data_IF_586565943376
#
_entry.id   IF_586565943376
#
_cell.length_a   1.000
_cell.length_b   1.000
_cell.length_c   1.000
_cell.angle_alpha   90.00
_cell.angle_beta   90.00
_cell.angle_gamma   90.00
#
_symmetry.space_group_name_H-M   'P 1'
#
loop_
_entity.id
_entity.type
_entity.pdbx_description
1 polymer ?
2 polymer ?
3 polymer ?
4 polymer ?
5 non-polymer ?
6 non-polymer ?
7 non-polymer ?
8 non-polymer ?
9 non-polymer ?
10 non-polymer ?
11 non-polymer ?
12 water ?
#
loop_
_entity_poly.entity_id
_entity_poly.type
_entity_poly.pdbx_seq_one_letter_code
_entity_poly.pdbx_strand_id
2 'polydeoxyribonucleotide' '(DC)(DG)(DG)(DC)(DC)(DT)(DA)(DC)(DG)' ?
3 'polydeoxyribonucleotide' '(DC)(DG)(DT)(DA)(8GM)' ?
4 'polydeoxyribonucleotide' '(DG)(DC)(DC)(DG)' ?
#
# COMPACT_ATOMS: atom_id res chain seq x y z
N UNK A 12 10.09 -15.76 -17.22
CA UNK A 12 9.52 -14.79 -16.30
C UNK A 12 9.35 -15.50 -14.96
N UNK A 13 10.06 -14.99 -13.92
CA UNK A 13 9.97 -15.63 -12.61
C UNK A 13 8.56 -15.56 -12.05
N UNK A 14 8.25 -16.51 -11.16
CA UNK A 14 6.90 -16.67 -10.68
C UNK A 14 6.55 -15.71 -9.53
N UNK A 15 7.54 -15.26 -8.76
CA UNK A 15 7.28 -14.36 -7.64
C UNK A 15 7.57 -12.91 -8.05
N UNK A 16 6.75 -11.97 -7.57
CA UNK A 16 6.99 -10.59 -8.00
C UNK A 16 8.30 -10.02 -7.44
N UNK A 17 8.82 -10.58 -6.36
CA UNK A 17 10.08 -10.08 -5.80
C UNK A 17 11.30 -10.54 -6.56
N UNK A 18 11.13 -11.37 -7.59
CA UNK A 18 12.21 -11.90 -8.40
C UNK A 18 12.39 -11.15 -9.71
N UNK A 19 11.59 -10.14 -9.96
CA UNK A 19 11.68 -9.44 -11.23
C UNK A 19 11.47 -7.96 -11.02
N UNK A 20 12.20 -7.13 -11.73
CA UNK A 20 11.97 -5.68 -11.65
C UNK A 20 10.63 -5.29 -12.22
N UNK A 21 9.93 -4.41 -11.51
CA UNK A 21 8.69 -3.87 -12.05
C UNK A 21 8.74 -2.37 -11.96
N UNK A 22 8.90 -1.67 -13.07
CA UNK A 22 9.02 -0.22 -13.03
C UNK A 22 7.67 0.44 -12.83
N UNK A 23 7.72 1.73 -12.56
CA UNK A 23 6.49 2.50 -12.36
C UNK A 23 5.75 2.66 -13.68
N UNK A 24 6.48 2.95 -14.74
CA UNK A 24 5.94 3.09 -16.09
C UNK A 24 6.17 1.79 -16.85
N UNK A 25 5.10 1.25 -17.43
CA UNK A 25 5.21 -0.03 -18.13
C UNK A 25 4.28 -0.01 -19.35
N UNK A 26 4.21 -1.14 -20.07
CA UNK A 26 3.67 -1.18 -21.43
C UNK A 26 2.33 -1.88 -21.60
N UNK A 27 1.66 -2.27 -20.54
CA UNK A 27 0.45 -3.08 -20.68
C UNK A 27 -0.62 -2.60 -19.72
N UNK A 28 -0.75 -1.28 -19.58
CA UNK A 28 -1.64 -0.70 -18.60
C UNK A 28 -3.08 -1.13 -18.80
N UNK A 29 -3.55 -1.16 -20.04
CA UNK A 29 -4.93 -1.54 -20.28
C UNK A 29 -5.25 -2.95 -19.82
N UNK A 30 -4.37 -3.90 -20.12
CA UNK A 30 -4.58 -5.28 -19.68
C UNK A 30 -4.48 -5.38 -18.17
N UNK A 31 -3.48 -4.75 -17.57
CA UNK A 31 -3.32 -4.89 -16.13
C UNK A 31 -4.47 -4.24 -15.39
N UNK A 32 -4.97 -3.09 -15.89
CA UNK A 32 -6.06 -2.44 -15.19
C UNK A 32 -7.31 -3.30 -15.20
N UNK A 33 -7.57 -4.01 -16.28
CA UNK A 33 -8.74 -4.90 -16.35
C UNK A 33 -8.62 -6.05 -15.35
N UNK A 34 -7.45 -6.70 -15.33
CA UNK A 34 -7.25 -7.78 -14.37
C UNK A 34 -7.36 -7.26 -12.93
N UNK A 35 -6.92 -6.02 -12.68
CA UNK A 35 -7.04 -5.47 -11.33
C UNK A 35 -8.49 -5.16 -10.95
N UNK A 36 -9.34 -4.83 -11.93
CA UNK A 36 -10.77 -4.73 -11.63
C UNK A 36 -11.31 -6.06 -11.13
N UNK A 37 -10.99 -7.14 -11.85
CA UNK A 37 -11.43 -8.46 -11.42
C UNK A 37 -10.84 -8.84 -10.05
N UNK A 38 -9.59 -8.48 -9.78
CA UNK A 38 -9.02 -8.73 -8.47
C UNK A 38 -9.81 -8.00 -7.37
N UNK A 39 -10.04 -6.70 -7.58
CA UNK A 39 -10.78 -5.91 -6.59
C UNK A 39 -12.16 -6.51 -6.37
N UNK A 40 -12.85 -6.88 -7.45
CA UNK A 40 -14.16 -7.47 -7.30
C UNK A 40 -14.11 -8.80 -6.57
N UNK A 41 -13.06 -9.61 -6.80
CA UNK A 41 -12.92 -10.86 -6.06
C UNK A 41 -12.78 -10.59 -4.57
N UNK A 42 -12.04 -9.54 -4.21
CA UNK A 42 -11.94 -9.16 -2.80
C UNK A 42 -13.28 -8.75 -2.22
N UNK A 43 -14.05 -7.98 -2.99
CA UNK A 43 -15.36 -7.57 -2.51
C UNK A 43 -16.27 -8.76 -2.24
N UNK A 44 -16.07 -9.87 -2.93
CA UNK A 44 -16.88 -11.06 -2.72
C UNK A 44 -16.24 -12.03 -1.72
N UNK A 45 -15.15 -11.62 -1.08
CA UNK A 45 -14.52 -12.40 -0.04
C UNK A 45 -13.58 -13.51 -0.50
N UNK A 46 -13.10 -13.47 -1.73
CA UNK A 46 -12.14 -14.49 -2.22
C UNK A 46 -10.77 -13.85 -2.33
N UNK A 47 -9.98 -13.96 -1.27
CA UNK A 47 -8.64 -13.45 -1.29
C UNK A 47 -7.76 -14.24 -2.26
N UNK A 48 -8.05 -15.53 -2.46
CA UNK A 48 -7.23 -16.29 -3.38
C UNK A 48 -7.37 -15.84 -4.82
N UNK A 49 -8.62 -15.66 -5.28
CA UNK A 49 -8.83 -15.14 -6.63
C UNK A 49 -8.29 -13.71 -6.76
N UNK A 50 -8.43 -12.90 -5.71
CA UNK A 50 -7.84 -11.57 -5.75
C UNK A 50 -6.34 -11.66 -5.98
N UNK A 51 -5.67 -12.57 -5.26
CA UNK A 51 -4.24 -12.69 -5.39
C UNK A 51 -3.83 -13.15 -6.77
N UNK A 52 -4.54 -14.14 -7.35
CA UNK A 52 -4.17 -14.59 -8.69
C UNK A 52 -4.31 -13.45 -9.71
N UNK A 53 -5.42 -12.73 -9.66
CA UNK A 53 -5.60 -11.66 -10.63
C UNK A 53 -4.58 -10.55 -10.43
N UNK A 54 -4.26 -10.22 -9.16
CA UNK A 54 -3.21 -9.25 -8.90
C UNK A 54 -1.86 -9.73 -9.44
N UNK A 55 -1.52 -11.00 -9.22
CA UNK A 55 -0.26 -11.53 -9.69
C UNK A 55 -0.20 -11.52 -11.20
N UNK A 56 -1.31 -11.90 -11.86
CA UNK A 56 -1.32 -11.89 -13.31
C UNK A 56 -1.13 -10.47 -13.85
N UNK A 57 -1.83 -9.49 -13.25
CA UNK A 57 -1.64 -8.10 -13.65
C UNK A 57 -0.20 -7.68 -13.50
N UNK A 58 0.44 -8.10 -12.42
CA UNK A 58 1.82 -7.71 -12.14
C UNK A 58 2.79 -8.31 -13.14
N UNK A 59 2.53 -9.54 -13.58
CA UNK A 59 3.35 -10.18 -14.61
C UNK A 59 3.37 -9.30 -15.86
N UNK A 60 2.21 -8.76 -16.24
CA UNK A 60 2.16 -7.93 -17.43
C UNK A 60 2.94 -6.62 -17.25
N UNK A 61 2.98 -6.07 -16.03
CA UNK A 61 3.75 -4.86 -15.76
C UNK A 61 5.23 -5.11 -15.91
N UNK A 62 5.68 -6.34 -15.76
CA UNK A 62 7.08 -6.63 -15.84
C UNK A 62 7.55 -6.98 -17.24
N UNK A 63 6.63 -7.13 -18.18
CA UNK A 63 7.01 -7.46 -19.54
C UNK A 63 7.68 -6.26 -20.22
N UNK A 64 8.62 -6.52 -21.13
CA UNK A 64 9.36 -5.42 -21.75
C UNK A 64 8.63 -4.71 -22.86
N UNK A 65 7.53 -5.27 -23.36
CA UNK A 65 6.87 -4.76 -24.55
C UNK A 65 5.38 -4.95 -24.42
N UNK A 66 4.59 -4.27 -25.24
CA UNK A 66 3.14 -4.51 -25.23
C UNK A 66 2.80 -5.91 -25.71
N UNK A 67 1.86 -6.53 -25.01
CA UNK A 67 1.23 -7.76 -25.48
C UNK A 67 0.25 -7.37 -26.57
N UNK A 68 0.46 -7.92 -27.76
CA UNK A 68 -0.45 -7.73 -28.89
C UNK A 68 -1.07 -9.01 -29.38
N UNK A 69 -0.57 -10.17 -28.97
CA UNK A 69 -1.06 -11.46 -29.41
C UNK A 69 -1.21 -12.38 -28.22
N UNK A 70 -2.27 -13.18 -28.22
CA UNK A 70 -2.47 -14.15 -27.14
C UNK A 70 -1.27 -15.05 -26.99
N UNK A 71 -0.61 -15.38 -28.11
CA UNK A 71 0.61 -16.19 -28.15
C UNK A 71 1.62 -15.74 -27.10
N UNK A 72 1.74 -14.43 -26.88
CA UNK A 72 2.74 -13.88 -26.00
C UNK A 72 2.49 -14.19 -24.52
N UNK A 73 1.33 -14.76 -24.17
CA UNK A 73 1.08 -15.16 -22.79
C UNK A 73 1.55 -16.56 -22.47
N UNK A 74 1.84 -17.38 -23.49
CA UNK A 74 2.10 -18.79 -23.24
C UNK A 74 3.28 -18.92 -22.28
N UNK A 75 3.10 -19.76 -21.27
CA UNK A 75 4.14 -20.02 -20.31
C UNK A 75 4.25 -19.01 -19.18
N UNK A 76 3.55 -17.88 -19.27
CA UNK A 76 3.69 -16.90 -18.21
C UNK A 76 3.05 -17.41 -16.92
N UNK A 77 3.70 -17.20 -15.78
CA UNK A 77 3.09 -17.61 -14.52
C UNK A 77 1.82 -16.83 -14.23
N UNK A 78 0.88 -17.52 -13.60
CA UNK A 78 -0.38 -16.99 -13.10
C UNK A 78 -1.37 -16.68 -14.20
N UNK A 79 -1.07 -17.05 -15.46
CA UNK A 79 -2.04 -17.00 -16.56
C UNK A 79 -2.58 -18.39 -16.80
N UNK A 80 -3.82 -18.59 -16.42
CA UNK A 80 -4.59 -19.78 -16.75
C UNK A 80 -5.76 -19.44 -17.64
N UNK A 81 -6.79 -20.27 -17.59
CA UNK A 81 -7.83 -20.09 -18.58
C UNK A 81 -8.55 -18.76 -18.37
N UNK A 82 -8.73 -18.35 -17.13
CA UNK A 82 -9.60 -17.19 -16.89
C UNK A 82 -8.88 -15.89 -17.24
N UNK A 83 -7.66 -15.70 -16.70
CA UNK A 83 -6.92 -14.48 -17.03
C UNK A 83 -6.57 -14.41 -18.51
N UNK A 84 -6.30 -15.56 -19.13
CA UNK A 84 -5.98 -15.53 -20.55
C UNK A 84 -7.19 -15.12 -21.37
N UNK A 85 -8.39 -15.59 -20.97
CA UNK A 85 -9.60 -15.23 -21.72
C UNK A 85 -9.87 -13.73 -21.64
N UNK A 86 -9.60 -13.13 -20.48
CA UNK A 86 -9.77 -11.68 -20.35
C UNK A 86 -8.83 -10.94 -21.30
N UNK A 87 -7.55 -11.33 -21.33
CA UNK A 87 -6.62 -10.69 -22.25
C UNK A 87 -7.07 -10.91 -23.69
N UNK A 88 -7.49 -12.13 -24.02
CA UNK A 88 -7.90 -12.45 -25.39
C UNK A 88 -9.04 -11.54 -25.83
N UNK A 89 -10.04 -11.35 -24.97
CA UNK A 89 -11.17 -10.49 -25.32
C UNK A 89 -10.72 -9.04 -25.50
N UNK A 90 -9.84 -8.55 -24.62
CA UNK A 90 -9.36 -7.18 -24.75
C UNK A 90 -8.57 -7.01 -26.03
N UNK A 91 -7.77 -8.01 -26.41
CA UNK A 91 -7.01 -7.88 -27.65
C UNK A 91 -7.90 -7.95 -28.88
N UNK A 92 -8.93 -8.80 -28.85
CA UNK A 92 -9.81 -8.97 -30.01
C UNK A 92 -10.78 -7.81 -30.15
N UNK A 93 -11.30 -7.32 -29.04
CA UNK A 93 -12.46 -6.43 -29.04
C UNK A 93 -12.22 -5.10 -28.36
N UNK A 94 -11.19 -4.97 -27.53
CA UNK A 94 -10.96 -3.74 -26.81
C UNK A 94 -11.71 -3.66 -25.50
N UNK A 95 -12.61 -4.60 -25.23
CA UNK A 95 -13.34 -4.67 -23.98
C UNK A 95 -13.55 -6.13 -23.61
N UNK A 96 -13.61 -6.40 -22.32
CA UNK A 96 -13.95 -7.71 -21.79
C UNK A 96 -15.33 -7.62 -21.16
N UNK A 97 -16.26 -8.45 -21.63
CA UNK A 97 -17.64 -8.37 -21.14
C UNK A 97 -17.69 -8.51 -19.62
N UNK A 98 -16.92 -9.44 -19.05
CA UNK A 98 -16.98 -9.64 -17.61
C UNK A 98 -16.50 -8.41 -16.85
N UNK A 99 -15.42 -7.79 -17.33
CA UNK A 99 -14.91 -6.59 -16.69
C UNK A 99 -15.95 -5.47 -16.77
N UNK A 100 -16.59 -5.30 -17.93
CA UNK A 100 -17.55 -4.21 -18.07
C UNK A 100 -18.78 -4.45 -17.18
N UNK A 101 -19.20 -5.70 -17.07
CA UNK A 101 -20.34 -6.01 -16.20
C UNK A 101 -20.00 -5.70 -14.75
N UNK A 102 -18.77 -6.02 -14.31
CA UNK A 102 -18.42 -5.71 -12.93
C UNK A 102 -18.33 -4.19 -12.75
N UNK A 103 -17.62 -3.52 -13.65
CA UNK A 103 -17.49 -2.07 -13.61
C UNK A 103 -18.83 -1.37 -13.43
N UNK A 104 -19.83 -1.79 -14.20
CA UNK A 104 -21.10 -1.08 -14.20
C UNK A 104 -22.03 -1.51 -13.09
N UNK A 105 -21.63 -2.48 -12.25
CA UNK A 105 -22.57 -3.04 -11.30
C UNK A 105 -22.69 -2.18 -10.05
N UNK A 106 -23.91 -2.13 -9.51
CA UNK A 106 -24.16 -1.33 -8.31
C UNK A 106 -23.32 -1.83 -7.15
N UNK A 107 -23.14 -3.15 -7.08
CA UNK A 107 -22.38 -3.73 -5.97
C UNK A 107 -20.93 -3.30 -6.04
N UNK A 108 -20.29 -3.45 -7.21
CA UNK A 108 -18.91 -3.01 -7.36
C UNK A 108 -18.76 -1.53 -7.06
N UNK A 109 -19.61 -0.69 -7.66
CA UNK A 109 -19.48 0.75 -7.48
C UNK A 109 -19.61 1.13 -6.01
N UNK A 110 -20.59 0.57 -5.32
CA UNK A 110 -20.82 0.93 -3.93
C UNK A 110 -19.71 0.40 -3.03
N UNK A 111 -19.29 -0.84 -3.26
CA UNK A 111 -18.21 -1.38 -2.44
C UNK A 111 -16.93 -0.61 -2.65
N UNK A 112 -16.67 -0.15 -3.87
CA UNK A 112 -15.50 0.69 -4.10
C UNK A 112 -15.63 2.01 -3.34
N UNK A 113 -16.82 2.61 -3.39
CA UNK A 113 -17.04 3.88 -2.72
C UNK A 113 -16.83 3.75 -1.23
N UNK A 114 -17.38 2.70 -0.62
CA UNK A 114 -17.31 2.56 0.84
C UNK A 114 -15.91 2.13 1.29
N UNK A 115 -15.28 1.19 0.59
CA UNK A 115 -13.97 0.73 1.05
C UNK A 115 -12.89 1.79 0.86
N UNK A 116 -13.12 2.78 0.00
CA UNK A 116 -12.10 3.83 -0.09
C UNK A 116 -12.17 4.80 1.09
N UNK A 117 -13.17 4.69 1.96
CA UNK A 117 -13.20 5.50 3.18
C UNK A 117 -12.18 4.96 4.16
N UNK A 118 -11.41 5.85 4.75
CA UNK A 118 -10.51 5.49 5.84
C UNK A 118 -11.33 5.00 7.03
N UNK A 119 -11.04 3.76 7.47
CA UNK A 119 -11.79 3.11 8.53
C UNK A 119 -12.79 2.06 8.09
N UNK A 120 -13.02 1.93 6.80
CA UNK A 120 -14.00 0.99 6.24
C UNK A 120 -13.26 -0.01 5.36
N UNK A 121 -13.36 -1.30 5.68
CA UNK A 121 -12.92 -2.35 4.79
C UNK A 121 -14.07 -3.14 4.19
N UNK A 122 -13.71 -4.25 3.53
CA UNK A 122 -14.71 -5.04 2.81
C UNK A 122 -15.82 -5.52 3.73
N UNK A 123 -15.48 -6.08 4.90
CA UNK A 123 -16.53 -6.65 5.75
C UNK A 123 -17.50 -5.58 6.20
N UNK A 124 -17.01 -4.40 6.57
CA UNK A 124 -17.91 -3.32 6.97
C UNK A 124 -18.74 -2.83 5.79
N UNK A 125 -18.08 -2.62 4.64
CA UNK A 125 -18.81 -2.16 3.46
C UNK A 125 -19.88 -3.15 3.02
N UNK A 126 -19.58 -4.44 3.11
CA UNK A 126 -20.54 -5.45 2.70
C UNK A 126 -21.76 -5.44 3.61
N UNK A 127 -21.54 -5.25 4.91
CA UNK A 127 -22.68 -5.20 5.83
C UNK A 127 -23.57 -4.01 5.49
N UNK A 128 -22.96 -2.84 5.28
CA UNK A 128 -23.73 -1.67 4.90
C UNK A 128 -24.47 -1.87 3.56
N UNK A 129 -23.80 -2.43 2.57
CA UNK A 129 -24.47 -2.75 1.30
C UNK A 129 -25.69 -3.63 1.55
N UNK A 130 -25.53 -4.69 2.35
CA UNK A 130 -26.66 -5.59 2.63
C UNK A 130 -27.78 -4.90 3.40
N UNK A 131 -27.49 -3.85 4.16
CA UNK A 131 -28.50 -3.07 4.86
C UNK A 131 -29.17 -2.04 3.96
N UNK A 132 -28.74 -1.92 2.70
CA UNK A 132 -29.36 -1.02 1.76
C UNK A 132 -28.66 0.31 1.57
N UNK A 133 -27.56 0.56 2.25
CA UNK A 133 -26.91 1.84 2.09
C UNK A 133 -26.13 1.87 0.79
N UNK A 134 -26.10 3.03 0.16
CA UNK A 134 -25.52 3.16 -1.16
C UNK A 134 -24.65 4.39 -1.37
N UNK A 135 -24.76 5.41 -0.54
CA UNK A 135 -24.05 6.66 -0.78
C UNK A 135 -23.37 7.13 0.50
N UNK A 136 -22.44 8.06 0.34
CA UNK A 136 -21.83 8.64 1.54
C UNK A 136 -22.85 9.43 2.36
N UNK A 137 -23.82 10.08 1.72
CA UNK A 137 -24.85 10.75 2.51
C UNK A 137 -25.69 9.76 3.29
N UNK A 138 -25.89 8.54 2.76
CA UNK A 138 -26.56 7.51 3.54
C UNK A 138 -25.82 7.23 4.84
N UNK A 139 -24.49 7.15 4.78
CA UNK A 139 -23.72 6.86 5.99
C UNK A 139 -23.76 8.03 6.96
N UNK A 140 -23.65 9.25 6.45
CA UNK A 140 -23.68 10.42 7.32
C UNK A 140 -25.01 10.53 8.05
N UNK A 141 -26.11 10.10 7.42
CA UNK A 141 -27.41 10.12 8.07
C UNK A 141 -27.55 9.09 9.19
N UNK A 142 -26.61 8.17 9.35
CA UNK A 142 -26.68 7.13 10.38
C UNK A 142 -25.38 7.10 11.18
N UNK A 143 -25.08 8.16 11.93
CA UNK A 143 -23.74 8.30 12.52
C UNK A 143 -23.47 7.35 13.67
N UNK A 144 -24.49 6.77 14.30
CA UNK A 144 -24.24 5.79 15.34
C UNK A 144 -23.58 4.53 14.79
N UNK A 145 -23.78 4.24 13.50
CA UNK A 145 -23.17 3.11 12.85
C UNK A 145 -21.65 3.26 12.68
N UNK A 146 -21.03 4.37 13.09
CA UNK A 146 -19.66 4.68 12.71
C UNK A 146 -18.72 4.72 13.90
N UNK A 147 -17.56 4.08 13.73
CA UNK A 147 -16.46 4.30 14.66
C UNK A 147 -15.93 5.72 14.53
N UNK A 148 -15.13 6.12 15.52
CA UNK A 148 -14.47 7.41 15.44
C UNK A 148 -13.53 7.49 14.22
N UNK A 149 -12.83 6.40 13.93
CA UNK A 149 -11.98 6.39 12.75
C UNK A 149 -12.80 6.62 11.47
N UNK A 150 -13.94 5.96 11.37
CA UNK A 150 -14.79 6.11 10.20
C UNK A 150 -15.38 7.52 10.13
N UNK A 151 -15.74 8.09 11.29
CA UNK A 151 -16.25 9.46 11.29
C UNK A 151 -15.21 10.41 10.72
N UNK A 152 -13.96 10.22 11.09
CA UNK A 152 -12.90 11.06 10.57
C UNK A 152 -12.71 10.84 9.07
N UNK A 153 -12.74 9.57 8.64
CA UNK A 153 -12.58 9.30 7.23
C UNK A 153 -13.69 9.91 6.41
N UNK A 154 -14.90 9.88 6.93
CA UNK A 154 -16.04 10.45 6.21
C UNK A 154 -15.98 11.97 6.23
N UNK A 155 -15.61 12.54 7.38
CA UNK A 155 -15.56 13.99 7.49
C UNK A 155 -14.57 14.59 6.51
N UNK A 156 -13.46 13.91 6.26
CA UNK A 156 -12.39 14.46 5.46
C UNK A 156 -12.33 13.78 4.11
N UNK A 157 -13.42 13.11 3.73
CA UNK A 157 -13.37 12.27 2.54
C UNK A 157 -13.01 13.03 1.28
N UNK A 158 -13.56 14.26 1.09
CA UNK A 158 -13.27 14.99 -0.14
C UNK A 158 -11.77 15.29 -0.26
N UNK A 159 -11.17 15.82 0.83
CA UNK A 159 -9.73 16.09 0.77
C UNK A 159 -8.92 14.81 0.58
N UNK A 160 -9.31 13.72 1.27
CA UNK A 160 -8.54 12.47 1.20
C UNK A 160 -8.68 11.82 -0.17
N UNK A 161 -9.63 12.26 -0.97
CA UNK A 161 -9.76 11.77 -2.34
C UNK A 161 -8.95 12.58 -3.33
N UNK A 162 -8.33 13.69 -2.90
CA UNK A 162 -7.49 14.55 -3.73
C UNK A 162 -6.08 13.98 -3.73
N UNK A 163 -5.45 13.74 -4.88
CA UNK A 163 -4.10 13.20 -4.85
C UNK A 163 -3.15 14.08 -4.06
N UNK A 164 -2.32 13.41 -3.26
CA UNK A 164 -1.22 14.05 -2.57
C UNK A 164 -0.09 14.21 -3.57
N UNK A 165 0.49 15.40 -3.64
CA UNK A 165 1.56 15.74 -4.57
C UNK A 165 2.90 15.86 -3.87
N UNK A 166 3.97 15.96 -4.67
CA UNK A 166 5.31 16.08 -4.08
C UNK A 166 5.47 17.35 -3.25
N UNK A 167 4.84 18.46 -3.68
CA UNK A 167 4.87 19.68 -2.89
C UNK A 167 4.35 19.44 -1.48
N UNK A 168 3.27 18.66 -1.37
CA UNK A 168 2.70 18.30 -0.09
C UNK A 168 3.67 17.44 0.71
N UNK A 169 4.30 16.47 0.04
CA UNK A 169 5.25 15.61 0.73
C UNK A 169 6.38 16.43 1.34
N UNK A 170 6.92 17.35 0.56
CA UNK A 170 8.03 18.14 1.07
C UNK A 170 7.62 18.98 2.26
N UNK A 171 6.43 19.59 2.22
CA UNK A 171 5.97 20.39 3.35
C UNK A 171 5.75 19.52 4.58
N UNK A 172 5.18 18.33 4.38
CA UNK A 172 4.91 17.45 5.51
C UNK A 172 6.20 16.92 6.10
N UNK A 173 7.19 16.63 5.26
CA UNK A 173 8.42 16.09 5.81
C UNK A 173 9.09 17.15 6.68
N UNK A 174 9.01 18.42 6.27
CA UNK A 174 9.60 19.47 7.08
C UNK A 174 8.91 19.57 8.45
N UNK A 175 7.58 19.48 8.49
CA UNK A 175 6.96 19.64 9.81
C UNK A 175 7.16 18.41 10.68
N UNK A 176 7.19 17.21 10.06
CA UNK A 176 7.50 16.00 10.81
C UNK A 176 8.93 16.04 11.34
N UNK A 177 9.89 16.45 10.50
CA UNK A 177 11.26 16.58 10.98
C UNK A 177 11.36 17.55 12.14
N UNK A 178 10.64 18.67 12.07
CA UNK A 178 10.71 19.64 13.16
C UNK A 178 10.19 19.03 14.46
N UNK A 179 9.05 18.36 14.42
CA UNK A 179 8.49 17.74 15.62
C UNK A 179 9.40 16.64 16.14
N UNK A 180 9.94 15.80 15.25
CA UNK A 180 10.82 14.72 15.65
C UNK A 180 12.08 15.27 16.30
N UNK A 181 12.67 16.30 15.72
CA UNK A 181 13.87 16.91 16.31
C UNK A 181 13.61 17.54 17.67
N UNK A 182 12.43 18.12 17.85
CA UNK A 182 12.03 18.65 19.15
C UNK A 182 11.82 17.54 20.17
N UNK A 183 11.35 16.37 19.72
CA UNK A 183 11.07 15.27 20.62
C UNK A 183 12.33 14.49 20.98
N UNK A 184 13.30 14.40 20.07
CA UNK A 184 14.47 13.56 20.36
C UNK A 184 15.63 13.99 19.48
N UNK A 185 16.63 14.69 20.01
CA UNK A 185 17.76 15.10 19.18
C UNK A 185 18.44 13.91 18.55
N UNK A 186 18.73 14.05 17.26
CA UNK A 186 19.41 13.03 16.50
C UNK A 186 18.50 12.06 15.80
N UNK A 187 17.20 12.10 16.09
CA UNK A 187 16.28 11.20 15.41
C UNK A 187 16.14 11.65 13.98
N UNK A 188 15.86 10.69 13.11
CA UNK A 188 15.77 10.87 11.67
C UNK A 188 14.39 10.48 11.14
N UNK A 189 14.07 11.05 9.99
CA UNK A 189 12.81 10.84 9.29
C UNK A 189 13.12 10.44 7.86
N UNK A 190 12.59 9.28 7.44
CA UNK A 190 12.80 8.74 6.09
C UNK A 190 11.47 8.61 5.38
N UNK A 191 11.34 9.21 4.20
CA UNK A 191 10.15 9.01 3.39
C UNK A 191 10.12 7.60 2.84
N UNK A 192 8.98 6.91 3.02
CA UNK A 192 8.82 5.56 2.50
C UNK A 192 7.57 5.49 1.61
N UNK A 193 6.94 4.34 1.52
CA UNK A 193 5.76 4.23 0.68
C UNK A 193 5.99 4.51 -0.80
N UNK A 194 4.88 4.81 -1.47
CA UNK A 194 4.93 4.98 -2.91
C UNK A 194 5.84 6.08 -3.37
N UNK A 195 5.96 7.18 -2.58
CA UNK A 195 6.85 8.23 -3.03
C UNK A 195 8.31 7.77 -3.06
N UNK A 196 8.71 6.87 -2.16
CA UNK A 196 10.08 6.37 -2.24
C UNK A 196 10.27 5.47 -3.46
N UNK A 197 9.21 4.86 -3.96
CA UNK A 197 9.29 4.07 -5.18
C UNK A 197 9.21 4.91 -6.44
N UNK A 198 9.12 6.22 -6.29
CA UNK A 198 9.12 7.10 -7.44
C UNK A 198 7.77 7.61 -7.88
N UNK A 199 6.69 7.26 -7.20
CA UNK A 199 5.39 7.77 -7.59
C UNK A 199 5.36 9.28 -7.45
N UNK A 200 4.64 9.93 -8.37
CA UNK A 200 4.49 11.37 -8.31
C UNK A 200 3.28 11.80 -7.49
N UNK A 201 2.38 10.88 -7.21
CA UNK A 201 1.16 11.12 -6.44
C UNK A 201 0.96 9.99 -5.45
N UNK A 202 0.07 10.21 -4.48
CA UNK A 202 -0.24 9.18 -3.52
C UNK A 202 -1.54 9.48 -2.83
N UNK A 203 -2.05 8.49 -2.10
CA UNK A 203 -3.23 8.68 -1.27
C UNK A 203 -2.87 9.15 0.13
N UNK A 204 -1.59 9.08 0.48
CA UNK A 204 -1.09 9.42 1.79
C UNK A 204 0.40 9.61 1.68
N UNK A 205 1.02 10.01 2.78
CA UNK A 205 2.47 10.09 2.89
C UNK A 205 2.91 9.22 4.03
N UNK A 206 3.97 8.42 3.81
CA UNK A 206 4.45 7.45 4.81
C UNK A 206 5.87 7.82 5.25
N UNK A 207 6.09 7.83 6.57
CA UNK A 207 7.39 8.21 7.14
C UNK A 207 7.83 7.18 8.16
N UNK A 208 9.13 6.89 8.16
CA UNK A 208 9.76 5.97 9.09
C UNK A 208 10.78 6.75 9.91
N UNK A 209 10.68 6.64 11.24
CA UNK A 209 11.45 7.44 12.18
C UNK A 209 12.31 6.50 13.01
N UNK A 210 13.58 6.86 13.17
CA UNK A 210 14.45 6.05 14.04
C UNK A 210 15.47 6.98 14.71
N UNK A 211 16.39 6.37 15.47
CA UNK A 211 17.48 7.07 16.11
C UNK A 211 18.71 6.16 16.07
N UNK A 212 19.90 6.71 15.81
CA UNK A 212 21.07 5.82 15.63
C UNK A 212 21.46 5.04 16.87
N UNK A 213 21.05 5.47 18.06
CA UNK A 213 21.42 4.75 19.29
C UNK A 213 20.22 3.89 19.71
N UNK A 214 20.42 2.57 19.64
CA UNK A 214 19.39 1.61 19.99
C UNK A 214 18.78 1.91 21.35
N UNK A 215 17.45 1.98 21.40
CA UNK A 215 16.75 2.21 22.64
C UNK A 215 16.30 3.65 22.84
N UNK A 216 16.98 4.60 22.20
CA UNK A 216 16.64 5.98 22.44
C UNK A 216 15.26 6.34 21.90
N UNK A 217 14.79 5.59 20.90
CA UNK A 217 13.51 5.87 20.28
C UNK A 217 12.33 5.37 21.10
N UNK A 218 12.56 4.71 22.24
CA UNK A 218 11.45 4.27 23.07
C UNK A 218 10.61 5.47 23.48
N UNK A 219 9.28 5.35 23.30
CA UNK A 219 8.39 6.42 23.70
C UNK A 219 8.36 7.62 22.80
N UNK A 220 8.97 7.53 21.60
CA UNK A 220 9.10 8.69 20.76
C UNK A 220 7.77 9.09 20.13
N UNK A 221 6.98 8.10 19.67
CA UNK A 221 5.87 8.51 18.81
C UNK A 221 4.83 9.32 19.61
N UNK A 222 4.48 8.98 20.86
CA UNK A 222 3.58 9.87 21.59
C UNK A 222 4.13 11.29 21.74
N UNK A 223 5.45 11.45 21.93
CA UNK A 223 6.02 12.77 22.05
C UNK A 223 5.93 13.54 20.74
N UNK A 224 6.10 12.86 19.62
CA UNK A 224 5.99 13.51 18.32
C UNK A 224 4.55 13.94 18.09
N UNK A 225 3.61 13.04 18.38
CA UNK A 225 2.20 13.34 18.17
C UNK A 225 1.75 14.50 19.03
N UNK A 226 2.19 14.56 20.29
CA UNK A 226 1.84 15.70 21.13
C UNK A 226 2.35 17.01 20.55
N UNK A 227 3.58 17.01 20.04
CA UNK A 227 4.15 18.22 19.49
C UNK A 227 3.44 18.64 18.21
N UNK A 228 3.06 17.68 17.38
CA UNK A 228 2.28 18.02 16.19
C UNK A 228 0.88 18.53 16.58
N UNK A 229 0.25 17.87 17.55
CA UNK A 229 -1.11 18.26 17.92
C UNK A 229 -1.11 19.65 18.50
N UNK A 230 -0.05 20.05 19.19
CA UNK A 230 -0.06 21.38 19.80
C UNK A 230 0.32 22.48 18.81
N UNK A 231 0.92 22.13 17.67
CA UNK A 231 1.07 23.08 16.57
C UNK A 231 -0.18 23.13 15.69
N UNK A 232 -1.26 22.47 16.10
CA UNK A 232 -2.51 22.45 15.34
C UNK A 232 -2.48 21.63 14.08
N UNK A 233 -1.55 20.68 13.96
CA UNK A 233 -1.36 19.98 12.68
C UNK A 233 -2.16 18.70 12.57
N UNK A 234 -2.82 18.22 13.64
CA UNK A 234 -3.44 16.91 13.67
C UNK A 234 -4.95 17.06 13.71
N UNK A 235 -5.63 16.50 12.71
CA UNK A 235 -7.09 16.40 12.71
C UNK A 235 -7.59 15.11 13.34
N UNK A 236 -6.88 14.01 13.14
CA UNK A 236 -7.28 12.72 13.68
C UNK A 236 -6.04 11.89 13.98
N UNK A 237 -6.04 11.22 15.14
CA UNK A 237 -5.13 10.11 15.35
C UNK A 237 -5.72 9.15 16.39
N UNK A 238 -5.13 7.97 16.43
CA UNK A 238 -5.38 6.84 17.37
C UNK A 238 -5.66 5.56 16.60
N UNK A 258 1.19 3.19 24.91
CA UNK A 258 2.42 3.04 24.11
C UNK A 258 2.06 2.66 22.68
N UNK A 259 2.71 3.29 21.70
CA UNK A 259 2.44 2.90 20.33
C UNK A 259 3.64 3.26 19.45
N UNK A 260 3.76 2.53 18.32
CA UNK A 260 4.83 2.70 17.36
C UNK A 260 4.37 2.94 15.92
N UNK A 261 3.07 2.87 15.64
CA UNK A 261 2.50 3.21 14.35
C UNK A 261 1.35 4.15 14.61
N UNK A 262 1.25 5.22 13.82
CA UNK A 262 0.14 6.14 13.93
C UNK A 262 -0.39 6.42 12.53
N UNK A 263 -1.66 6.13 12.30
CA UNK A 263 -2.33 6.40 11.02
C UNK A 263 -3.17 7.63 11.23
N UNK A 264 -2.69 8.78 10.79
CA UNK A 264 -3.37 9.99 11.19
C UNK A 264 -3.73 10.83 9.97
N UNK A 265 -4.48 11.87 10.26
CA UNK A 265 -4.89 12.85 9.27
C UNK A 265 -4.32 14.18 9.74
N UNK A 266 -3.51 14.81 8.91
CA UNK A 266 -2.91 16.11 9.20
C UNK A 266 -3.80 17.23 8.67
N UNK A 267 -3.72 18.39 9.31
CA UNK A 267 -4.24 19.66 8.78
C UNK A 267 -3.05 20.34 8.12
N UNK A 268 -2.87 20.14 6.82
CA UNK A 268 -1.72 20.69 6.10
C UNK A 268 -1.99 22.11 5.63
N UNK A 269 -1.19 23.10 6.02
CA UNK A 269 -1.45 24.46 5.53
C UNK A 269 -1.27 24.53 4.03
N UNK A 270 -2.12 25.33 3.40
CA UNK A 270 -2.06 25.69 2.00
C UNK A 270 -2.16 27.21 1.93
N UNK A 271 -1.86 27.81 0.77
CA UNK A 271 -2.00 29.27 0.64
C UNK A 271 -3.39 29.76 1.02
N UNK A 272 -3.48 30.50 2.12
CA UNK A 272 -4.73 31.02 2.64
C UNK A 272 -5.65 30.00 3.25
N UNK A 273 -5.22 28.75 3.42
CA UNK A 273 -6.17 27.74 3.87
C UNK A 273 -5.49 26.48 4.30
N UNK A 274 -6.14 25.32 4.16
CA UNK A 274 -5.56 24.07 4.59
C UNK A 274 -6.30 22.92 3.91
N UNK A 275 -5.67 21.75 3.90
CA UNK A 275 -6.32 20.53 3.43
C UNK A 275 -5.92 19.36 4.31
N UNK A 276 -6.85 18.43 4.47
CA UNK A 276 -6.56 17.21 5.20
C UNK A 276 -5.72 16.27 4.35
N UNK A 277 -4.71 15.66 4.96
CA UNK A 277 -3.85 14.69 4.29
C UNK A 277 -3.60 13.51 5.22
N UNK A 278 -3.75 12.31 4.70
CA UNK A 278 -3.38 11.09 5.43
C UNK A 278 -1.87 10.94 5.52
N UNK A 279 -1.40 10.69 6.75
CA UNK A 279 0.03 10.52 7.01
C UNK A 279 0.18 9.31 7.91
N UNK A 280 1.09 8.40 7.54
CA UNK A 280 1.44 7.28 8.38
C UNK A 280 2.81 7.54 8.99
N UNK A 281 2.90 7.43 10.31
CA UNK A 281 4.16 7.57 11.04
C UNK A 281 4.49 6.25 11.72
N UNK A 282 5.70 5.78 11.52
CA UNK A 282 6.19 4.55 12.11
C UNK A 282 7.51 4.83 12.80
N UNK A 283 7.69 4.32 14.03
CA UNK A 283 8.97 4.36 14.72
C UNK A 283 9.53 2.95 14.77
N UNK A 284 10.81 2.80 14.46
CA UNK A 284 11.51 1.54 14.59
C UNK A 284 12.85 1.75 15.27
N UNK A 285 13.29 0.80 16.11
CA UNK A 285 14.69 0.84 16.56
C UNK A 285 15.65 0.60 15.39
N UNK A 286 16.85 1.15 15.54
CA UNK A 286 17.76 1.15 14.37
C UNK A 286 18.14 -0.26 13.96
N UNK A 287 18.18 -1.22 14.91
CA UNK A 287 18.43 -2.62 14.55
C UNK A 287 17.39 -3.15 13.56
N UNK A 288 16.17 -2.61 13.59
CA UNK A 288 15.12 -3.07 12.72
C UNK A 288 14.92 -2.18 11.51
N UNK A 289 15.67 -1.08 11.42
CA UNK A 289 15.38 -0.08 10.39
C UNK A 289 15.43 -0.66 8.98
N UNK A 290 16.40 -1.48 8.56
CA UNK A 290 16.33 -2.04 7.20
C UNK A 290 15.08 -2.83 6.94
N UNK A 291 14.58 -3.60 7.93
CA UNK A 291 13.38 -4.40 7.75
C UNK A 291 12.15 -3.52 7.67
N UNK A 292 12.11 -2.46 8.48
CA UNK A 292 10.97 -1.57 8.41
C UNK A 292 11.01 -0.77 7.11
N UNK A 293 12.19 -0.35 6.69
CA UNK A 293 12.29 0.41 5.44
C UNK A 293 11.82 -0.46 4.28
N UNK A 294 12.25 -1.71 4.27
CA UNK A 294 11.83 -2.62 3.20
C UNK A 294 10.34 -2.83 3.23
N UNK A 295 9.78 -3.12 4.41
CA UNK A 295 8.36 -3.39 4.50
C UNK A 295 7.51 -2.21 4.11
N UNK A 296 7.84 -1.04 4.61
CA UNK A 296 7.02 0.15 4.38
C UNK A 296 7.25 0.76 3.02
N UNK A 297 8.26 0.35 2.30
CA UNK A 297 8.44 0.87 0.94
C UNK A 297 7.56 0.15 -0.06
N UNK A 298 7.11 -1.07 0.23
CA UNK A 298 6.16 -1.73 -0.69
C UNK A 298 6.80 -2.12 -2.00
N UNK A 299 5.99 -2.22 -3.07
CA UNK A 299 4.54 -2.15 -3.03
C UNK A 299 3.87 -3.23 -2.19
N UNK A 300 2.56 -3.08 -1.92
CA UNK A 300 1.85 -4.06 -1.10
C UNK A 300 1.98 -5.47 -1.69
N UNK A 301 1.78 -5.61 -2.99
CA UNK A 301 1.93 -6.93 -3.60
C UNK A 301 3.38 -7.38 -3.52
N UNK A 302 4.33 -6.49 -3.79
CA UNK A 302 5.74 -6.87 -3.70
C UNK A 302 6.05 -7.45 -2.32
N UNK A 303 5.58 -6.78 -1.26
CA UNK A 303 5.93 -7.24 0.08
C UNK A 303 5.26 -8.56 0.42
N UNK A 304 3.99 -8.77 0.02
CA UNK A 304 3.41 -10.08 0.34
C UNK A 304 4.09 -11.18 -0.46
N UNK A 305 4.50 -10.89 -1.67
CA UNK A 305 5.24 -11.87 -2.47
C UNK A 305 6.61 -12.17 -1.86
N UNK A 306 7.31 -11.14 -1.39
CA UNK A 306 8.61 -11.32 -0.75
C UNK A 306 8.49 -12.17 0.51
N UNK A 307 7.49 -11.91 1.33
CA UNK A 307 7.29 -12.68 2.55
C UNK A 307 6.89 -14.12 2.23
N UNK A 308 6.06 -14.31 1.19
CA UNK A 308 5.74 -15.67 0.75
C UNK A 308 6.99 -16.39 0.27
N UNK A 309 7.79 -15.72 -0.55
CA UNK A 309 9.03 -16.29 -1.03
C UNK A 309 9.94 -16.70 0.12
N UNK A 310 10.08 -15.81 1.10
CA UNK A 310 10.99 -16.07 2.22
C UNK A 310 10.59 -17.36 2.92
N UNK A 311 9.31 -17.47 3.24
CA UNK A 311 8.84 -18.60 4.02
C UNK A 311 8.82 -19.88 3.17
N UNK A 312 8.21 -19.79 1.99
CA UNK A 312 7.98 -21.00 1.20
C UNK A 312 9.21 -21.51 0.48
N UNK A 313 10.08 -20.62 0.02
CA UNK A 313 11.28 -21.02 -0.71
C UNK A 313 12.50 -21.12 0.18
N UNK A 314 12.63 -20.25 1.18
CA UNK A 314 13.84 -20.21 1.99
C UNK A 314 13.63 -20.65 3.43
N UNK A 315 12.40 -20.91 3.86
CA UNK A 315 12.18 -21.37 5.22
C UNK A 315 12.44 -20.34 6.28
N UNK A 316 12.38 -19.06 5.93
CA UNK A 316 12.68 -17.96 6.85
C UNK A 316 11.45 -17.08 6.96
N UNK A 317 11.24 -16.48 8.13
CA UNK A 317 10.04 -15.73 8.36
C UNK A 317 10.36 -14.23 8.38
N UNK A 318 9.78 -13.49 7.44
CA UNK A 318 10.06 -12.07 7.23
C UNK A 318 8.90 -11.21 7.67
N UNK A 319 9.18 -10.15 8.43
CA UNK A 319 8.20 -9.11 8.69
C UNK A 319 8.96 -7.78 8.78
N UNK A 320 8.29 -6.72 9.23
CA UNK A 320 8.91 -5.39 9.23
C UNK A 320 9.83 -5.20 10.41
N UNK A 321 9.99 -6.21 11.26
CA UNK A 321 10.93 -6.17 12.37
C UNK A 321 12.21 -6.95 12.09
N UNK A 322 12.15 -7.99 11.27
CA UNK A 322 13.28 -8.89 11.17
C UNK A 322 13.02 -10.04 10.22
N UNK A 323 14.02 -10.92 10.16
CA UNK A 323 14.03 -12.10 9.32
C UNK A 323 14.49 -13.24 10.23
N UNK A 324 13.60 -14.17 10.51
CA UNK A 324 13.77 -15.16 11.56
C UNK A 324 14.01 -16.54 10.96
N UNK A 325 15.03 -17.23 11.46
CA UNK A 325 15.27 -18.63 11.12
C UNK A 325 14.65 -19.47 12.21
N UNK A 326 13.53 -20.14 11.96
CA UNK A 326 12.78 -20.82 13.03
C UNK A 326 13.44 -22.09 13.51
N UNK A 327 14.40 -22.63 12.78
CA UNK A 327 15.07 -23.83 13.27
C UNK A 327 16.23 -23.46 14.21
N UNK A 328 17.04 -22.47 13.84
CA UNK A 328 18.10 -22.03 14.73
C UNK A 328 17.59 -21.05 15.78
N UNK A 329 16.41 -20.48 15.59
CA UNK A 329 15.83 -19.56 16.58
C UNK A 329 16.61 -18.25 16.65
N UNK A 330 17.07 -17.76 15.50
CA UNK A 330 17.90 -16.58 15.42
C UNK A 330 17.36 -15.59 14.38
N UNK A 331 17.72 -14.35 14.59
CA UNK A 331 17.37 -13.25 13.69
C UNK A 331 18.59 -12.84 12.88
N UNK A 332 18.37 -12.56 11.61
CA UNK A 332 19.42 -12.09 10.72
C UNK A 332 19.73 -10.63 11.00
N UNK A 333 20.98 -10.31 11.23
CA UNK A 333 21.38 -8.93 11.50
C UNK A 333 21.69 -8.25 10.17
N UNK A 334 20.81 -7.36 9.75
CA UNK A 334 20.94 -6.68 8.47
C UNK A 334 21.36 -5.25 8.70
N UNK A 335 22.29 -4.77 7.87
CA UNK A 335 22.64 -3.36 7.90
C UNK A 335 21.97 -2.55 6.81
N UNK A 336 21.36 -3.20 5.82
CA UNK A 336 20.77 -2.51 4.68
C UNK A 336 19.70 -3.41 4.09
N UNK A 337 18.83 -2.82 3.25
CA UNK A 337 17.93 -3.62 2.44
C UNK A 337 18.69 -4.62 1.58
N UNK A 338 19.80 -4.18 0.96
CA UNK A 338 20.60 -5.08 0.14
C UNK A 338 20.97 -6.35 0.91
N UNK A 339 21.32 -6.19 2.20
CA UNK A 339 21.68 -7.36 3.00
C UNK A 339 20.52 -8.36 3.05
N UNK A 340 19.28 -7.85 3.15
CA UNK A 340 18.11 -8.73 3.26
C UNK A 340 17.91 -9.50 1.97
N UNK A 341 17.94 -8.80 0.84
CA UNK A 341 17.80 -9.47 -0.45
C UNK A 341 18.86 -10.56 -0.59
N UNK A 342 20.11 -10.22 -0.25
CA UNK A 342 21.21 -11.17 -0.40
C UNK A 342 20.99 -12.42 0.47
N UNK A 343 20.53 -12.24 1.71
CA UNK A 343 20.29 -13.38 2.58
C UNK A 343 19.17 -14.27 2.08
N UNK A 344 18.23 -13.71 1.33
CA UNK A 344 17.16 -14.46 0.71
C UNK A 344 17.54 -15.00 -0.66
N UNK A 345 18.75 -14.75 -1.12
CA UNK A 345 19.16 -15.29 -2.41
C UNK A 345 18.53 -14.58 -3.58
N UNK A 346 18.12 -13.33 -3.40
CA UNK A 346 17.46 -12.54 -4.44
C UNK A 346 18.37 -11.44 -4.94
N UNK A 347 18.34 -11.20 -6.24
CA UNK A 347 18.99 -10.01 -6.79
C UNK A 347 18.35 -8.76 -6.21
N UNK A 348 19.18 -7.80 -5.83
CA UNK A 348 18.65 -6.58 -5.23
C UNK A 348 17.81 -5.79 -6.23
N UNK A 349 16.67 -5.27 -5.77
CA UNK A 349 15.84 -4.39 -6.56
C UNK A 349 15.77 -3.04 -5.85
N UNK A 350 16.14 -1.94 -6.48
CA UNK A 350 15.94 -0.62 -5.86
C UNK A 350 14.45 -0.35 -5.73
N UNK A 351 14.05 0.61 -4.87
CA UNK A 351 12.63 0.88 -4.65
C UNK A 351 11.83 1.15 -5.93
N UNK A 352 12.41 1.84 -6.90
CA UNK A 352 11.70 2.16 -8.13
C UNK A 352 11.41 0.93 -8.99
N UNK A 353 11.97 -0.24 -8.66
CA UNK A 353 11.69 -1.49 -9.37
C UNK A 353 10.85 -2.46 -8.54
N UNK A 354 10.21 -1.97 -7.45
CA UNK A 354 9.37 -2.76 -6.57
C UNK A 354 7.89 -2.41 -6.75
N UNK A 355 7.57 -1.91 -7.95
CA UNK A 355 6.20 -1.45 -8.25
C UNK A 355 5.32 -2.57 -8.78
N UNK A 356 5.36 -3.70 -8.09
CA UNK A 356 4.58 -4.87 -8.50
C UNK A 356 3.09 -4.62 -8.32
X LIG E 1 4.80 -2.52 6.50
X LIG E 1 5.31 -3.82 6.30
X LIG E 1 3.30 -2.58 6.78
X LIG E 1 3.10 -3.31 7.96
X LIG F 1 5.08 -6.58 9.65
X LIG F 1 5.59 -6.30 10.96
X LIG F 1 3.92 -5.69 9.23
X LIG G 1 7.33 -0.26 -27.62
X LIG G 1 8.26 -1.28 -27.81
X LIG G 1 7.93 0.78 -26.67
X LIG G 1 8.48 0.15 -25.55
X LIG H 1 11.58 -24.89 2.29
X LIG H 1 11.95 -25.88 1.36
X LIG H 1 12.61 -24.84 3.41
X LIG H 1 13.85 -24.47 2.88
X LIG I 1 1.41 5.48 0.95
X LIG J 1 -14.27 -12.76 -29.17
X LIG K 1 7.26 -3.74 17.65
X LIG L 1 -10.88 1.77 3.73
X LIG M 1 0.95 8.64 -11.45
X LIG M 1 2.19 7.98 -10.28
X LIG M 1 1.75 8.41 -8.95
X LIG M 1 2.21 6.52 -10.27
X LIG M 1 3.48 8.56 -10.62
X LIG N 1 0.51 2.46 1.34
X LIG N 1 1.63 1.56 1.78
X LIG N 1 0.65 3.94 1.79
X LIG N 1 -0.84 1.84 1.67
X LIG N 1 0.54 2.25 -0.24
X LIG N 1 1.59 3.00 -1.16
X LIG N 1 2.30 1.93 -1.94
X LIG N 1 2.35 3.97 -0.23
X LIG N 1 0.49 3.69 -2.13
X LIG N 1 -0.55 4.91 -1.85
X LIG N 1 -0.56 5.82 -3.06
X LIG N 1 -0.25 5.44 -0.46
X LIG N 1 -1.99 4.19 -1.78
X LIG N 1 -2.24 2.84 -2.04
X LIG N 1 -3.38 2.33 -1.21
X LIG N 1 -4.37 3.38 -0.94
X LIG N 1 -4.17 1.20 -1.90
X LIG N 1 -4.13 -0.06 -1.20
X LIG N 1 -5.62 1.78 -2.03
X LIG N 1 -6.51 0.73 -1.77
X LIG N 1 -5.68 2.81 -0.92
X LIG N 1 -6.72 3.96 -0.95
X LIG N 1 -7.76 4.07 0.01
X LIG N 1 -8.50 5.13 -0.22
X LIG N 1 -7.93 5.76 -1.33
X LIG N 1 -8.30 6.95 -2.01
X LIG N 1 -9.26 7.69 -1.76
X LIG N 1 -7.47 7.23 -3.08
X LIG N 1 -6.40 6.45 -3.44
X LIG N 1 -5.69 6.88 -4.50
X LIG N 1 -6.04 5.33 -2.82
X LIG N 1 -6.84 5.05 -1.78
X LIG N 1 -7.95 3.28 0.88
X LIG O 1 -3.67 -6.14 -6.90
X LIG P 1 2.52 2.25 -1.92
X LIG P 1 1.61 3.24 -1.26
X LIG P 1 2.28 4.46 -0.67
X LIG P 1 0.52 2.66 -0.39
X LIG P 1 0.78 3.86 -2.48
X LIG P 1 -0.28 5.07 -2.28
X LIG P 1 0.28 5.96 -3.37
X LIG P 1 -1.65 4.47 -2.53
X LIG P 1 -0.09 5.65 -0.88
X LIG Q 1 -9.46 -26.20 -3.06
X LIG R 1 0.31 4.53 4.12
X LIG S 1 -0.79 0.76 0.08
X LIG T 1 -10.96 -21.60 -5.91
#
# INVERSE_FOLDING_TARGET
GSAAAPLSPAWMPAYACQRPTPLTHHNTGLSEALEILAEAAGFEGSEGRLLTFCRAASVLKALPSPVTTLSQLQGLPHFGEHSSRVVQELLEHGVCEEVERVRRSERYQTMKLFTQIFGVGVKTADRWYREGLRTLDDLREQPQKLTQQQKAGLQHHQDLSTPVLRSDVDALQQVVEEAVGQALPGATVTLTGGFRRGKLQGHDVDFLITHPKEGQEAGLLPRVMCRLQDQGLILYHQHQHSCCESPTRLAQQSHMDAFERSFCIFRLPQPGSWKAVRVDLVVAPVSQFPFALLGWTGSKLFQRELRRFSRKEKGLWLNSHGLFDPEQKTFFQAASEEDIFRHLGLEYLPPEQRNA
EDO C1 O1 C2 O2
EDO C1 O1 C2
EDO C1 O1 C2 O2
EDO C1 O1 C2 O2
MN MN
MN MN
MN MN
NA NA
EPE C10 S O1S O2S O3S
8GT PG O1G O2G O3G O3B PB O1B O2B O3A PA O1A O2A O5' C5' C4' O4' C3' O3' C2' O2' C1' N9 C8 N7 C5 C6 O6 N1 C2 N2 N3 C4 O8
DTT S1
PPV O11 P1 O21 O31 OPP P2 O12 O22 O32
MN MN
MN MN
MN MN
MN MN
#
